data_IF_221676765417
#
_entry.id   IF_221676765417
#
_cell.length_a   1.000
_cell.length_b   1.000
_cell.length_c   1.000
_cell.angle_alpha   90.00
_cell.angle_beta   90.00
_cell.angle_gamma   90.00
#
_symmetry.space_group_name_H-M   'P 1'
#
loop_
_entity.id
_entity.type
_entity.pdbx_description
1 polymer ?
#
# COMPACT_ATOMS: atom_id res chain seq x y z
N UNK A 1 -3.44 23.01 -24.24
CA UNK A 1 -3.76 23.13 -22.66
C UNK A 1 -3.13 21.62 -22.00
N UNK A 2 -2.12 21.50 -21.19
CA UNK A 2 -2.00 20.47 -20.34
C UNK A 2 -3.27 20.08 -19.61
N UNK A 3 -3.18 18.73 -18.77
CA UNK A 3 -4.81 18.43 -17.68
C UNK A 3 -3.90 19.07 -16.74
N UNK A 4 -2.77 19.49 -15.83
CA UNK A 4 -2.18 20.42 -15.11
C UNK A 4 -2.59 22.05 -15.12
N UNK A 5 -2.67 22.44 -16.01
CA UNK A 5 -2.93 23.75 -16.40
C UNK A 5 -4.61 23.91 -16.98
N UNK A 6 -5.44 23.05 -16.98
CA UNK A 6 -6.43 22.62 -17.19
C UNK A 6 -7.49 23.19 -15.53
N UNK A 7 -6.43 22.13 -14.75
CA UNK A 7 -7.05 21.55 -12.90
C UNK A 7 -6.71 23.28 -12.81
N UNK A 8 -5.83 23.63 -12.78
CA UNK A 8 -5.26 25.33 -12.25
C UNK A 8 -6.58 26.47 -12.87
N UNK A 9 -6.72 26.56 -14.20
CA UNK A 9 -7.42 27.34 -14.47
C UNK A 9 -9.35 27.20 -13.50
N UNK A 10 -9.46 26.17 -13.61
CA UNK A 10 -10.60 25.83 -12.90
C UNK A 10 -10.73 25.71 -11.41
N UNK A 11 -9.47 25.31 -10.72
CA UNK A 11 -9.10 25.75 -9.45
C UNK A 11 -9.62 27.75 -8.52
N UNK A 12 -8.22 28.12 -9.55
CA UNK A 12 -8.84 29.68 -9.66
C UNK A 12 -10.08 29.85 -9.67
N UNK A 13 -11.12 29.65 -10.31
CA UNK A 13 -12.49 30.00 -10.32
C UNK A 13 -13.16 29.33 -9.18
N UNK A 14 -12.70 28.62 -8.35
CA UNK A 14 -13.44 28.37 -6.77
C UNK A 14 -13.53 29.77 -5.82
N UNK A 15 -14.75 29.52 -4.97
CA UNK A 15 -14.65 30.10 -3.84
C UNK A 15 -13.49 29.46 -3.29
N UNK A 16 -12.45 30.28 -2.29
CA UNK A 16 -11.77 29.66 -1.28
C UNK A 16 -12.12 28.63 -0.21
N UNK A 17 -13.24 28.46 -0.01
CA UNK A 17 -13.83 27.33 0.66
C UNK A 17 -13.37 25.87 0.06
N UNK A 18 -13.83 25.85 -1.38
CA UNK A 18 -13.98 24.79 -1.92
C UNK A 18 -12.65 24.79 -2.68
N UNK A 19 -11.88 25.07 -3.06
CA UNK A 19 -10.38 25.32 -3.63
C UNK A 19 -9.41 24.89 -1.95
N UNK A 20 -9.79 24.97 -1.00
CA UNK A 20 -9.49 24.23 0.19
C UNK A 20 -9.37 23.03 0.05
N UNK A 21 -10.70 22.31 0.06
CA UNK A 21 -11.17 21.10 -0.33
C UNK A 21 -10.13 20.22 -1.25
N UNK A 22 -9.65 21.15 -2.65
CA UNK A 22 -8.98 20.42 -3.75
C UNK A 22 -7.73 20.17 -2.85
N UNK A 23 -6.81 21.17 -2.63
CA UNK A 23 -5.84 21.40 -1.42
C UNK A 23 -5.86 19.94 -0.87
N UNK A 24 -6.77 19.60 -0.01
CA UNK A 24 -6.49 18.80 1.11
C UNK A 24 -7.03 17.33 0.30
N UNK A 25 -7.87 17.11 -0.92
CA UNK A 25 -7.86 16.18 -1.43
C UNK A 25 -6.22 15.84 -2.08
N UNK A 26 -5.68 16.55 -2.44
CA UNK A 26 -4.09 16.41 -3.14
C UNK A 26 -3.43 15.94 -2.18
N UNK A 27 -3.42 16.70 -0.54
CA UNK A 27 -2.32 15.88 0.51
C UNK A 27 -2.90 14.70 0.63
N UNK A 28 -4.36 14.79 0.62
CA UNK A 28 -4.80 13.23 0.74
C UNK A 28 -4.29 11.89 -0.06
N UNK A 29 -4.44 12.50 -1.29
CA UNK A 29 -3.71 11.26 -2.35
C UNK A 29 -2.24 11.08 -2.18
N UNK A 30 -1.35 12.21 -1.97
CA UNK A 30 0.03 12.13 -1.40
C UNK A 30 -0.08 11.11 -0.64
N UNK A 31 -0.80 11.17 0.80
CA UNK A 31 -0.75 10.63 2.01
C UNK A 31 -0.77 9.07 1.82
N UNK A 32 -1.90 8.97 0.82
CA UNK A 32 -2.04 7.29 -0.01
C UNK A 32 -1.33 6.67 -0.75
N UNK A 33 -0.28 7.48 -1.20
CA UNK A 33 0.71 7.26 -2.30
C UNK A 33 1.79 6.53 -1.59
N UNK A 34 2.19 7.27 -0.67
CA UNK A 34 3.12 7.11 0.96
C UNK A 34 2.80 5.35 1.41
N UNK A 35 1.42 5.63 2.29
CA UNK A 35 0.91 3.89 3.26
C UNK A 35 1.24 3.00 1.81
N UNK A 36 0.48 3.04 0.51
CA UNK A 36 0.49 2.07 -0.24
C UNK A 36 2.37 1.71 -0.58
N UNK A 37 2.96 2.46 -0.33
CA UNK A 37 4.32 2.06 -0.68
C UNK A 37 4.91 1.61 0.68
N UNK A 38 4.64 2.10 1.17
CA UNK A 38 5.15 1.78 3.30
C UNK A 38 4.51 -0.47 2.97
N UNK A 39 3.08 0.21 2.68
CA UNK A 39 2.47 -1.57 2.57
C UNK A 39 3.38 -2.29 2.06
N UNK A 40 3.41 -1.84 0.48
CA UNK A 40 4.42 -3.09 -0.28
C UNK A 40 5.74 -3.64 0.58
N UNK A 41 5.95 -2.62 1.07
CA UNK A 41 7.56 -2.62 2.04
C UNK A 41 7.21 -3.81 2.61
N UNK A 42 6.01 -3.79 3.64
CA UNK A 42 5.29 -4.68 4.37
C UNK A 42 4.93 -6.03 4.00
N UNK A 43 4.53 -6.03 2.95
CA UNK A 43 3.84 -7.13 2.60
C UNK A 43 5.02 -7.75 2.22
N UNK A 44 6.32 -7.59 1.20
CA UNK A 44 7.58 -8.36 1.22
C UNK A 44 8.15 -9.04 2.65
N UNK A 45 8.29 -8.04 4.25
CA UNK A 45 8.63 -8.64 5.01
C UNK A 45 6.98 -9.86 5.83
N UNK A 46 6.33 -9.72 5.05
CA UNK A 46 5.44 -10.19 5.68
C UNK A 46 5.33 -11.80 5.59
N UNK A 47 5.05 -12.83 6.22
CA UNK A 47 4.47 -13.98 6.48
C UNK A 47 3.93 -14.38 5.27
N UNK A 48 2.86 -14.16 4.66
CA UNK A 48 2.71 -14.45 3.27
C UNK A 48 3.09 -13.65 2.17
N UNK A 49 4.59 -12.32 1.95
CA UNK A 49 5.51 -12.59 1.16
C UNK A 49 6.54 -13.50 1.47
N UNK A 50 6.61 -14.01 2.79
CA UNK A 50 7.72 -14.89 2.60
C UNK A 50 7.28 -16.16 1.89
N UNK A 51 5.78 -16.71 2.17
CA UNK A 51 5.55 -18.31 1.65
C UNK A 51 4.37 -17.91 0.65
N UNK A 52 5.41 -16.52 -0.32
CA UNK A 52 3.81 -16.58 -1.75
C UNK A 52 5.04 -17.25 -2.78
N UNK A 53 4.96 -17.77 -3.62
CA UNK A 53 5.39 -18.88 -4.18
C UNK A 53 5.18 -20.37 -3.78
N UNK A 54 5.30 -20.13 -2.59
CA UNK A 54 5.17 -22.02 -1.80
C UNK A 54 3.56 -22.49 -1.95
N UNK A 55 2.35 -21.80 -2.53
CA UNK A 55 0.97 -22.30 -2.03
C UNK A 55 0.42 -23.87 -3.15
N UNK A 56 1.38 -24.26 -4.12
CA UNK A 56 1.42 -25.41 -4.22
C UNK A 56 2.27 -25.92 -3.74
N UNK A 57 3.44 -25.81 -3.07
CA UNK A 57 4.23 -27.08 -2.25
C UNK A 57 4.26 -27.76 -1.36
N UNK A 58 4.30 -29.45 -1.40
CA UNK A 58 4.22 -29.97 -0.40
C UNK A 58 4.98 -30.00 1.05
N UNK A 59 4.67 -29.10 1.59
CA UNK A 59 5.80 -29.27 2.76
C UNK A 59 5.73 -30.65 3.31
N UNK A 60 7.11 -31.33 3.98
CA UNK A 60 6.91 -32.12 4.18
C UNK A 60 6.28 -32.31 5.65
N UNK A 61 5.70 -33.80 5.44
CA UNK A 61 5.23 -34.60 6.76
C UNK A 61 5.95 -34.37 8.13
N UNK A 62 6.12 -33.85 8.63
CA UNK A 62 7.31 -33.98 9.89
C UNK A 62 6.32 -34.67 11.05
N UNK A 63 7.30 -35.66 11.25
CA UNK A 63 6.72 -37.18 12.23
C UNK A 63 6.59 -36.54 13.44
N UNK A 64 5.44 -36.39 14.32
CA UNK A 64 5.34 -35.81 15.90
C UNK A 64 6.44 -36.02 16.23
N UNK A 65 7.36 -37.60 16.33
CA UNK A 65 8.77 -37.42 16.63
C UNK A 65 9.77 -36.47 16.76
N UNK A 66 9.63 -35.48 15.71
CA UNK A 66 10.22 -34.41 15.30
C UNK A 66 10.10 -33.26 15.82
N UNK A 67 8.82 -33.22 15.72
CA UNK A 67 8.09 -31.72 16.92
C UNK A 67 8.72 -31.64 18.27
N UNK A 68 9.54 -32.76 18.88
CA UNK A 68 9.52 -32.23 20.39
C UNK A 68 10.84 -31.90 20.45
N UNK A 69 10.55 -30.57 21.45
CA UNK A 69 11.87 -30.10 21.58
C UNK A 69 12.93 -31.26 22.22
N UNK A 70 14.05 -31.19 22.14
CA UNK A 70 14.77 -32.13 22.86
C UNK A 70 15.90 -30.96 23.87
N UNK A 71 15.89 -30.92 25.23
CA UNK A 71 16.41 -30.16 26.24
C UNK A 71 18.22 -30.83 26.36
#
# INVERSE_FOLDING_TARGET
MGLAERIFEEVKTLPEDEARKVLLFVEHVKAMEQVAEENRGWEKLSVNGALAGLEGDEFPEYPESELLERW
#
